data_IF_520504474454
#
_entry.id   IF_520504474454
#
_cell.length_a   1.000
_cell.length_b   1.000
_cell.length_c   1.000
_cell.angle_alpha   90.00
_cell.angle_beta   90.00
_cell.angle_gamma   90.00
#
_symmetry.space_group_name_H-M   'P 1'
#
loop_
_entity.id
_entity.type
_entity.pdbx_description
1 polymer ?
#
# COMPACT_ATOMS: atom_id res chain seq x y z
N UNK A 1 -6.16 -19.48 3.08
CA UNK A 1 -7.44 -19.36 3.00
C UNK A 1 -7.64 -18.03 4.61
N UNK A 2 -7.39 -18.87 5.64
CA UNK A 2 -7.54 -17.88 6.90
C UNK A 2 -7.22 -16.59 7.12
N UNK A 3 -5.82 -16.28 6.61
CA UNK A 3 -5.33 -15.27 6.63
C UNK A 3 -6.16 -13.99 5.66
N UNK A 4 -6.05 -14.77 5.21
CA UNK A 4 -7.21 -13.47 3.82
C UNK A 4 -8.53 -13.43 4.57
N UNK A 5 -9.23 -14.39 5.15
CA UNK A 5 -10.49 -14.41 5.80
C UNK A 5 -9.81 -13.44 7.20
N UNK A 6 -9.09 -13.59 8.05
CA UNK A 6 -8.61 -12.63 9.35
C UNK A 6 -8.37 -11.39 8.74
N UNK A 7 -8.11 -10.80 7.42
CA UNK A 7 -7.37 -9.13 6.96
C UNK A 7 -9.10 -9.01 6.25
N UNK A 8 -9.74 -9.64 5.43
CA UNK A 8 -10.73 -9.02 4.89
C UNK A 8 -12.11 -10.29 4.22
N UNK A 9 -12.12 -11.39 5.06
CA UNK A 9 -13.18 -12.40 5.40
C UNK A 9 -14.15 -11.71 6.16
N UNK A 10 -15.38 -12.11 6.12
CA UNK A 10 -16.74 -11.61 6.47
C UNK A 10 -17.20 -12.25 8.00
N UNK A 11 -16.21 -13.18 8.41
CA UNK A 11 -16.62 -14.33 9.16
C UNK A 11 -16.09 -13.39 10.37
N UNK A 12 -15.38 -12.60 10.15
CA UNK A 12 -14.61 -11.72 11.21
C UNK A 12 -14.68 -10.38 11.13
N UNK A 13 -15.95 -9.75 11.00
CA UNK A 13 -16.27 -8.38 10.63
C UNK A 13 -15.82 -7.23 11.76
N UNK A 14 -15.74 -7.58 12.93
CA UNK A 14 -15.67 -6.53 13.84
C UNK A 14 -14.08 -6.60 13.60
N UNK A 15 -12.77 -7.98 13.45
CA UNK A 15 -11.11 -7.07 13.35
C UNK A 15 -11.20 -7.00 11.89
N UNK A 16 -12.11 -6.64 10.90
CA UNK A 16 -11.57 -5.93 9.82
C UNK A 16 -12.27 -4.56 9.96
N UNK A 17 -13.34 -4.34 10.73
CA UNK A 17 -13.63 -2.85 10.82
C UNK A 17 -12.27 -2.27 11.86
N UNK A 18 -12.22 -3.05 12.87
CA UNK A 18 -11.21 -2.49 13.53
C UNK A 18 -9.68 -2.00 12.54
N UNK A 19 -8.97 -3.16 11.81
CA UNK A 19 -8.21 -2.94 10.89
C UNK A 19 -8.67 -1.94 9.80
N UNK A 20 -9.21 -1.52 9.32
CA UNK A 20 -10.20 -0.53 8.39
C UNK A 20 -9.80 0.84 9.27
N UNK A 21 -10.18 0.90 10.51
CA UNK A 21 -9.96 1.82 11.44
C UNK A 21 -8.85 2.25 11.45
N UNK A 22 -8.12 1.41 12.00
CA UNK A 22 -6.72 1.52 11.97
C UNK A 22 -5.85 2.35 10.15
N UNK A 23 -6.22 1.72 9.68
CA UNK A 23 -6.09 1.92 8.29
C UNK A 23 -6.17 3.85 8.21
N UNK A 24 -7.69 4.15 8.16
CA UNK A 24 -8.04 5.08 8.01
C UNK A 24 -7.55 6.13 9.24
N UNK A 25 -7.00 5.69 10.45
CA UNK A 25 -6.07 6.79 11.48
C UNK A 25 -4.89 7.04 10.80
N UNK A 26 -4.46 5.93 10.28
CA UNK A 26 -2.69 5.70 9.53
C UNK A 26 -2.92 6.91 8.60
N UNK A 27 -3.70 6.61 7.42
CA UNK A 27 -3.95 7.41 6.39
C UNK A 27 -4.43 9.14 7.04
N UNK A 28 -4.84 9.13 7.95
CA UNK A 28 -5.02 10.63 8.20
C UNK A 28 -4.02 11.48 9.18
N UNK A 29 -3.06 10.39 9.84
CA UNK A 29 -1.62 10.81 9.86
C UNK A 29 -0.56 11.10 9.43
N UNK A 30 -0.78 10.02 8.49
CA UNK A 30 0.30 9.96 7.10
C UNK A 30 0.34 11.32 6.23
N UNK A 31 -1.12 11.79 6.19
CA UNK A 31 -1.52 12.97 5.55
C UNK A 31 -0.37 14.45 6.11
N UNK A 32 -0.64 14.42 7.34
CA UNK A 32 0.17 15.51 8.12
C UNK A 32 1.61 15.40 7.95
N UNK A 33 2.01 13.72 8.20
CA UNK A 33 3.59 13.67 8.31
C UNK A 33 3.88 14.08 6.73
N UNK A 34 3.27 13.72 5.86
CA UNK A 34 3.28 13.90 4.23
C UNK A 34 3.73 15.40 4.17
N UNK A 35 3.13 16.02 4.82
CA UNK A 35 3.06 17.51 4.33
C UNK A 35 4.04 18.04 4.90
N UNK A 36 4.54 17.59 6.24
CA UNK A 36 5.70 17.81 7.14
C UNK A 36 6.90 17.57 6.22
N UNK A 37 7.02 16.27 5.70
CA UNK A 37 8.22 15.70 5.02
C UNK A 37 8.24 16.17 3.81
N UNK A 38 7.58 17.31 3.39
CA UNK A 38 7.44 17.55 2.16
C UNK A 38 7.48 17.06 0.52
N UNK A 39 6.89 15.89 1.09
CA UNK A 39 6.41 14.98 0.03
C UNK A 39 4.83 14.85 -0.73
N UNK A 40 3.98 15.44 0.19
CA UNK A 40 2.75 16.24 0.16
C UNK A 40 2.36 17.67 -0.17
N UNK A 41 1.54 17.76 -1.53
CA UNK A 41 1.77 19.58 -1.13
C UNK A 41 0.10 19.74 -0.88
N UNK A 42 -0.22 20.74 -0.12
CA UNK A 42 -1.58 21.21 0.14
C UNK A 42 -1.64 22.29 -1.28
N UNK A 43 -3.16 22.81 -1.31
CA UNK A 43 -4.39 22.14 -0.89
C UNK A 43 -4.70 20.74 -1.35
N UNK A 44 -5.54 19.99 -0.39
CA UNK A 44 -5.86 18.32 -0.57
C UNK A 44 -7.21 18.30 -1.08
N UNK A 45 -7.78 17.60 -1.98
CA UNK A 45 -9.03 17.07 -1.67
C UNK A 45 -9.77 16.99 -0.63
N UNK A 46 -10.98 17.97 -0.40
CA UNK A 46 -11.31 17.62 1.04
C UNK A 46 -11.98 16.16 1.13
N UNK A 47 -12.25 15.63 0.55
CA UNK A 47 -12.68 14.09 0.97
C UNK A 47 -11.57 13.18 0.75
N UNK A 48 -10.84 12.55 2.31
CA UNK A 48 -10.30 12.19 2.44
C UNK A 48 -10.39 10.50 2.20
N UNK A 49 -11.66 9.87 1.38
CA UNK A 49 -11.86 8.84 1.02
C UNK A 49 -12.04 9.37 -0.73
N UNK A 50 -11.73 10.16 -1.18
CA UNK A 50 -11.60 10.33 -2.86
C UNK A 50 -10.64 9.62 -3.41
N UNK A 51 -10.89 9.56 -4.94
CA UNK A 51 -9.85 8.61 -5.43
C UNK A 51 -8.57 9.67 -5.49
N UNK A 52 -8.73 10.84 -6.23
CA UNK A 52 -7.90 11.62 -5.96
C UNK A 52 -6.71 11.89 -4.72
N UNK A 53 -7.71 12.27 -3.43
CA UNK A 53 -6.73 11.51 -2.26
C UNK A 53 -6.21 10.68 -1.93
N UNK A 54 -6.25 9.48 -2.28
CA UNK A 54 -6.28 8.06 -2.27
C UNK A 54 -4.87 7.81 -2.97
N UNK A 55 -5.06 8.49 -4.58
CA UNK A 55 -3.65 8.16 -5.55
C UNK A 55 -2.89 8.72 -4.92
N UNK A 56 -2.59 10.21 -4.70
CA UNK A 56 -1.79 11.30 -4.05
C UNK A 56 -0.91 10.30 -2.66
N UNK A 57 -1.85 9.99 -1.36
CA UNK A 57 -1.15 9.42 -0.75
C UNK A 57 -0.64 8.00 -0.92
N UNK A 58 -0.73 7.26 -2.18
CA UNK A 58 -0.31 5.65 -2.14
C UNK A 58 1.02 5.96 -3.12
N UNK A 59 1.01 7.43 -3.48
CA UNK A 59 1.96 7.73 -4.62
C UNK A 59 3.37 8.40 -3.58
N UNK A 60 2.83 8.63 -2.69
CA UNK A 60 3.31 9.31 -1.33
C UNK A 60 4.48 8.34 -0.30
N UNK A 61 3.83 7.48 -0.01
CA UNK A 61 3.70 6.27 1.25
C UNK A 61 5.27 5.70 0.57
N UNK A 62 5.62 5.25 -0.26
CA UNK A 62 7.29 4.72 0.00
C UNK A 62 8.33 5.82 -0.05
N UNK A 63 7.78 6.99 -0.48
CA UNK A 63 8.61 7.93 -0.11
C UNK A 63 9.01 8.39 1.27
N UNK A 64 8.06 8.28 2.06
CA UNK A 64 7.82 8.80 3.35
C UNK A 64 8.73 7.61 4.38
N UNK A 65 8.08 6.36 4.07
CA UNK A 65 8.63 5.48 4.39
C UNK A 65 9.52 4.25 3.32
N UNK A 66 11.26 5.06 3.05
CA UNK A 66 12.27 4.69 2.02
C UNK A 66 12.76 3.32 2.43
N UNK A 67 12.66 2.23 1.12
CA UNK A 67 13.53 1.02 1.10
C UNK A 67 14.84 1.41 0.94
N UNK A 68 16.14 0.87 1.45
CA UNK A 68 16.92 0.94 0.68
C UNK A 68 17.67 0.67 -0.69
N UNK A 69 16.99 -0.08 -1.24
CA UNK A 69 17.16 -1.10 -2.37
C UNK A 69 15.96 -0.34 -3.39
N UNK A 70 16.67 0.52 -4.62
CA UNK A 70 16.03 0.60 -5.58
C UNK A 70 15.28 0.25 -6.64
N UNK A 71 14.07 0.67 -6.70
CA UNK A 71 13.03 -0.32 -7.68
C UNK A 71 13.83 -0.40 -9.11
N UNK A 72 13.51 -1.60 -9.85
CA UNK A 72 13.83 -2.50 -10.79
C UNK A 72 13.95 -1.04 -11.65
N UNK A 73 14.91 -1.01 -12.79
CA UNK A 73 14.65 0.18 -13.71
C UNK A 73 13.59 0.24 -14.72
N UNK A 74 13.29 -0.74 -14.96
CA UNK A 74 11.69 -0.95 -15.73
C UNK A 74 10.50 -0.85 -15.04
N UNK A 75 10.39 -0.56 -14.00
CA UNK A 75 9.04 0.14 -12.92
C UNK A 75 9.13 1.41 -12.72
N UNK A 76 9.96 2.30 -13.05
CA UNK A 76 9.87 3.59 -13.01
C UNK A 76 10.30 4.15 -11.46
N UNK A 77 9.38 3.87 -10.97
CA UNK A 77 9.56 4.85 -9.10
C UNK A 77 8.94 3.39 -8.43
N UNK A 78 9.38 3.52 -6.88
CA UNK A 78 8.67 2.47 -6.07
C UNK A 78 7.26 1.75 -5.81
N UNK A 79 6.41 3.57 -5.95
CA UNK A 79 5.09 3.28 -5.84
C UNK A 79 4.82 1.97 -6.87
N UNK A 80 5.03 2.35 -8.32
CA UNK A 80 4.48 1.27 -9.31
C UNK A 80 4.43 -0.29 -8.70
N UNK A 81 5.41 -0.45 -7.73
CA UNK A 81 5.47 -1.90 -7.10
C UNK A 81 4.15 -2.42 -6.16
N UNK A 82 3.10 -1.31 -6.20
CA UNK A 82 2.10 -1.41 -5.12
C UNK A 82 0.75 -1.07 -5.88
N UNK A 83 0.95 -0.02 -6.83
CA UNK A 83 -0.26 1.07 -7.61
C UNK A 83 0.10 1.54 -9.25
N UNK A 84 -0.59 0.84 -10.14
CA UNK A 84 -0.29 1.70 -11.22
C UNK A 84 -1.84 1.99 -11.48
N UNK A 85 -1.44 3.30 -12.24
CA UNK A 85 -2.54 3.99 -13.06
C UNK A 85 -2.11 4.20 -14.50
N UNK A 86 -3.09 3.00 -15.24
CA UNK A 86 -3.01 2.98 -16.68
C UNK A 86 -3.51 4.04 -17.24
N UNK A 87 -2.43 4.14 -18.35
CA UNK A 87 -2.75 5.27 -19.37
C UNK A 87 -3.44 5.05 -20.12
N UNK A 88 -4.39 6.30 -21.05
CA UNK A 88 -5.17 6.10 -21.99
C UNK A 88 -5.01 5.03 -23.54
N UNK A 89 -6.15 3.93 -23.57
CA UNK A 89 -5.42 3.03 -24.46
C UNK A 89 -4.27 1.86 -23.81
N UNK A 90 -3.56 1.81 -22.42
CA UNK A 90 -3.37 0.92 -22.19
C UNK A 90 -4.10 -0.13 -21.54
N UNK A 91 -3.23 -1.34 -22.52
CA UNK A 91 -4.00 -2.96 -21.75
C UNK A 91 -3.46 -3.14 -20.75
N UNK A 92 -4.27 -3.25 -19.27
CA UNK A 92 -3.44 -3.77 -18.00
C UNK A 92 -3.01 -5.47 -18.04
N UNK A 93 -3.95 -6.16 -19.35
CA UNK A 93 -2.76 -7.49 -19.61
C UNK A 93 -1.85 -7.74 -20.14
N UNK A 94 -1.29 -6.66 -21.09
CA UNK A 94 0.07 -6.15 -21.70
C UNK A 94 1.03 -5.46 -20.56
N UNK A 95 0.20 -4.85 -19.63
CA UNK A 95 0.97 -3.97 -18.63
C UNK A 95 2.08 -4.97 -17.81
N UNK A 96 0.49 -6.23 -17.44
CA UNK A 96 0.80 -6.79 -15.96
C UNK A 96 2.49 -8.33 -16.53
N UNK A 97 2.10 -8.44 -18.03
CA UNK A 97 3.10 -9.48 -18.75
C UNK A 97 4.07 -8.73 -18.89
N UNK A 98 4.25 -7.43 -18.85
CA UNK A 98 5.60 -6.42 -18.74
C UNK A 98 5.98 -6.48 -17.30
N UNK A 99 5.57 -6.26 -16.79
CA UNK A 99 5.89 -5.85 -15.11
C UNK A 99 7.21 -6.70 -14.55
N UNK A 100 8.05 -5.82 -13.68
CA UNK A 100 9.40 -6.45 -13.61
C UNK A 100 9.24 -7.30 -11.95
N UNK A 101 7.95 -7.02 -11.44
CA UNK A 101 7.79 -7.74 -10.37
C UNK A 101 6.35 -8.40 -10.48
N UNK A 102 6.42 -9.71 -9.75
CA UNK A 102 5.21 -10.73 -9.93
C UNK A 102 4.34 -10.35 -8.40
N UNK A 103 5.00 -9.28 -7.57
CA UNK A 103 4.26 -8.78 -6.26
C UNK A 103 2.72 -8.24 -6.54
N UNK A 104 1.64 -8.57 -5.49
CA UNK A 104 0.38 -8.14 -5.37
C UNK A 104 0.51 -6.62 -6.33
N UNK A 105 -0.20 -6.65 -7.41
CA UNK A 105 0.04 -4.81 -7.79
C UNK A 105 -1.75 -4.49 -7.58
N UNK A 106 -2.46 -3.29 -7.47
CA UNK A 106 -3.48 -2.68 -7.94
C UNK A 106 -3.32 -1.65 -9.14
N UNK A 107 -4.02 -2.15 -10.05
CA UNK A 107 -4.09 -1.63 -11.33
C UNK A 107 -5.53 -0.92 -11.88
N UNK A 108 -5.43 0.45 -12.03
CA UNK A 108 -6.53 1.46 -11.84
C UNK A 108 -6.54 1.77 -13.11
N UNK A 109 -7.67 2.18 -14.02
CA UNK A 109 -8.09 2.88 -15.13
C UNK A 109 -8.78 4.39 -14.87
N UNK A 110 -8.92 4.74 -13.29
CA UNK A 110 -9.65 5.91 -12.58
C UNK A 110 -11.37 5.60 -12.10
N UNK A 111 -11.26 4.25 -12.82
CA UNK A 111 -13.40 4.10 -12.87
C UNK A 111 -13.51 2.89 -11.73
N UNK A 112 -12.37 1.90 -12.79
CA UNK A 112 -12.00 0.32 -12.01
C UNK A 112 -10.92 0.11 -11.37
N UNK A 113 -10.93 -0.57 -10.22
CA UNK A 113 -9.22 -1.11 -9.91
C UNK A 113 -9.63 -2.17 -9.92
N UNK A 114 -8.28 -3.12 -10.40
CA UNK A 114 -8.67 -4.56 -10.29
C UNK A 114 -6.87 -4.82 -9.28
N UNK A 115 -7.55 -5.73 -8.78
CA UNK A 115 -5.65 -6.13 -8.05
C UNK A 115 -5.47 -7.45 -8.83
N UNK A 116 -4.16 -7.49 -9.02
CA UNK A 116 -3.47 -8.88 -9.52
C UNK A 116 -2.19 -9.09 -9.35
N UNK A 117 -2.07 -10.48 -8.94
CA UNK A 117 -0.94 -11.14 -8.02
C UNK A 117 -0.22 -11.85 -9.30
N UNK A 118 1.17 -11.34 -9.62
CA UNK A 118 1.93 -11.79 -10.54
C UNK A 118 1.29 -11.10 -12.02
N UNK A 119 0.89 -12.09 -13.13
CA UNK A 119 0.25 -11.16 -14.51
C UNK A 119 -1.61 -12.16 -14.68
N UNK A 120 -1.89 -12.32 -13.37
CA UNK A 120 -3.09 -12.64 -13.21
C UNK A 120 -3.54 -11.49 -12.72
N UNK A 121 -4.73 -11.25 -13.03
CA UNK A 121 -6.00 -10.12 -12.47
C UNK A 121 -6.60 -11.29 -11.82
N UNK A 122 -6.93 -11.12 -9.91
CA UNK A 122 -7.71 -12.08 -8.89
C UNK A 122 -9.09 -11.20 -8.92
N UNK A 123 -9.16 -10.41 -8.72
CA UNK A 123 -10.46 -9.62 -8.47
C UNK A 123 -10.51 -7.93 -8.45
N UNK A 124 -11.85 -7.45 -8.82
CA UNK A 124 -12.44 -6.19 -9.18
C UNK A 124 -12.56 -5.52 -7.77
N UNK A 125 -11.63 -4.21 -7.25
CA UNK A 125 -12.47 -3.51 -6.58
C UNK A 125 -13.20 -2.42 -6.42
N UNK A 126 -14.57 -2.35 -5.80
CA UNK A 126 -15.58 -1.28 -6.20
C UNK A 126 -14.51 -0.10 -5.67
N UNK A 127 -15.03 1.14 -6.39
CA UNK A 127 -14.48 2.42 -6.80
C UNK A 127 -14.62 2.94 -4.99
N UNK A 128 -15.41 2.41 -4.21
CA UNK A 128 -15.41 3.17 -2.60
C UNK A 128 -14.73 2.07 -1.74
N UNK A 129 -14.36 1.02 -2.07
CA UNK A 129 -13.26 0.28 -1.41
C UNK A 129 -11.63 0.47 -2.02
N UNK A 130 -11.39 1.42 -3.14
CA UNK A 130 -9.91 1.64 -3.79
C UNK A 130 -9.28 2.39 -2.54
N UNK A 131 -9.58 3.07 -1.62
CA UNK A 131 -8.97 3.45 -0.57
C UNK A 131 -8.56 2.28 0.58
N UNK A 132 -9.23 1.20 0.64
CA UNK A 132 -8.66 -0.31 1.22
C UNK A 132 -7.80 -0.60 0.58
N UNK A 133 -7.58 -0.64 -1.00
CA UNK A 133 -6.55 -1.19 -1.68
C UNK A 133 -5.31 -1.75 -1.08
N UNK A 134 -4.76 -0.91 -0.42
CA UNK A 134 -3.74 -1.43 0.23
C UNK A 134 -3.37 -2.47 1.51
N UNK A 135 -4.69 -2.72 2.23
CA UNK A 135 -5.31 -3.50 2.85
C UNK A 135 -5.45 -5.25 2.40
N UNK A 136 -6.15 -4.90 1.05
CA UNK A 136 -6.28 -5.97 0.08
C UNK A 136 -4.81 -6.42 -0.58
N UNK A 137 -3.62 -5.81 -0.90
CA UNK A 137 -2.76 -5.95 -1.66
C UNK A 137 -1.89 -6.77 -0.12
N UNK A 138 -1.73 -6.02 0.78
CA UNK A 138 -1.47 -7.06 2.34
C UNK A 138 -1.92 -8.07 2.54
N UNK A 139 -3.40 -8.51 2.08
CA UNK A 139 -3.73 -9.65 2.42
C UNK A 139 -3.89 -10.86 1.72
N UNK A 140 -3.33 -10.59 0.47
CA UNK A 140 -2.77 -11.69 -0.47
C UNK A 140 -1.28 -11.73 -0.30
N UNK A 141 -0.52 -11.06 0.00
CA UNK A 141 0.93 -11.04 1.03
C UNK A 141 0.88 -12.38 1.71
N UNK A 142 -0.16 -12.15 2.43
CA UNK A 142 -0.20 -12.75 3.53
C UNK A 142 -0.42 -14.27 2.84
N UNK A 143 -2.15 -14.25 2.40
CA UNK A 143 -2.25 -15.29 2.44
C UNK A 143 -1.68 -16.12 1.60
N UNK A 144 -0.44 -15.90 0.42
CA UNK A 144 0.42 -16.48 -0.16
C UNK A 144 1.89 -16.52 -0.13
N UNK A 145 2.12 -16.23 0.96
CA UNK A 145 3.20 -16.51 1.86
C UNK A 145 4.32 -15.22 0.69
N UNK A 146 3.97 -14.46 0.23
CA UNK A 146 5.03 -13.88 -0.79
C UNK A 146 6.15 -12.83 0.23
N UNK A 147 6.89 -12.54 -0.49
CA UNK A 147 7.77 -11.60 0.25
C UNK A 147 8.09 -10.52 -0.40
N UNK A 148 7.89 -9.67 0.29
CA UNK A 148 7.52 -7.90 0.13
C UNK A 148 8.95 -7.74 -1.09
N UNK A 149 8.82 -6.76 -1.63
CA UNK A 149 10.07 -6.33 -3.22
C UNK A 149 10.79 -5.49 -2.27
N UNK A 150 11.95 -5.80 -2.37
CA UNK A 150 12.89 -5.15 -1.42
C UNK A 150 12.65 -3.12 -1.54
N UNK A 151 12.19 -2.84 -2.79
CA UNK A 151 12.28 -1.07 -3.40
C UNK A 151 10.87 -0.64 -2.15
N UNK A 152 10.04 -1.33 -1.68
CA UNK A 152 8.94 -1.21 -0.60
C UNK A 152 8.55 -1.70 0.74
N UNK A 153 9.36 -2.34 0.81
CA UNK A 153 9.92 -3.35 2.22
C UNK A 153 9.40 -2.59 3.73
N UNK A 154 10.05 -1.65 3.85
CA UNK A 154 10.24 -0.84 4.81
C UNK A 154 8.52 -0.38 4.99
N UNK A 155 8.14 0.36 3.87
CA UNK A 155 6.62 0.87 3.97
C UNK A 155 5.72 -0.82 4.52
N UNK A 156 5.90 -1.87 3.93
CA UNK A 156 4.72 -3.10 3.86
C UNK A 156 4.82 -3.53 5.38
N UNK A 157 6.57 -2.99 6.17
CA UNK A 157 6.29 -3.75 7.00
C UNK A 157 6.19 -2.42 8.27
N UNK A 158 5.92 -1.29 7.59
CA UNK A 158 5.45 -0.06 8.63
C UNK A 158 4.13 -0.45 8.50
N UNK A 159 3.06 -0.99 7.53
CA UNK A 159 1.85 -0.95 7.47
C UNK A 159 1.29 -2.71 8.14
N UNK A 160 2.71 -3.41 8.02
CA UNK A 160 2.29 -4.73 8.79
C UNK A 160 1.97 -4.06 10.64
N UNK A 161 3.16 -3.52 11.04
CA UNK A 161 2.96 -3.05 12.46
C UNK A 161 2.23 -2.35 12.59
N UNK A 162 1.73 -1.23 12.00
CA UNK A 162 0.57 -0.16 12.74
C UNK A 162 -0.22 -0.11 12.31
N UNK A 163 -0.88 -0.84 11.48
CA UNK A 163 -2.14 -0.93 10.73
C UNK A 163 -2.84 -2.51 10.50
N UNK A 164 -1.87 -3.41 10.76
CA UNK A 164 -2.15 -4.83 10.53
C UNK A 164 -2.65 -5.28 12.19
N UNK A 165 -1.10 -4.77 13.35
CA UNK A 165 -0.89 -4.91 14.31
C UNK A 165 0.13 -6.27 14.38
N UNK A 166 0.56 -6.45 13.63
CA UNK A 166 1.25 -7.77 13.94
C UNK A 166 3.18 -7.39 13.95
N UNK A 167 3.52 -8.26 14.22
CA UNK A 167 5.24 -8.68 14.80
C UNK A 167 5.64 -8.36 13.48
N UNK A 168 6.55 -8.08 12.71
CA UNK A 168 7.52 -7.81 11.81
C UNK A 168 8.44 -9.24 12.53
N UNK A 169 9.32 -10.05 11.64
CA UNK A 169 10.74 -10.95 11.85
C UNK A 169 11.64 -10.19 12.11
N UNK A 170 12.59 -10.39 12.82
CA UNK A 170 14.06 -10.23 13.03
C UNK A 170 14.78 -9.68 11.78
N UNK A 171 14.62 -10.22 11.21
CA UNK A 171 14.90 -9.98 9.67
C UNK A 171 14.92 -8.75 9.12
N UNK A 172 13.41 -8.26 8.88
CA UNK A 172 12.57 -7.81 8.46
C UNK A 172 12.66 -6.05 9.21
N UNK A 173 13.11 -6.64 10.56
CA UNK A 173 13.13 -5.08 11.22
C UNK A 173 14.76 -4.75 11.25
N UNK A 174 14.47 -4.04 10.15
CA UNK A 174 15.80 -3.33 9.56
C UNK A 174 16.24 -2.31 9.80
N UNK A 175 17.30 -1.56 9.71
CA UNK A 175 17.84 -0.27 9.99
C UNK A 175 16.90 0.76 9.40
N UNK A 176 16.61 0.26 7.84
CA UNK A 176 15.94 1.40 7.47
C UNK A 176 14.52 1.51 7.92
N UNK A 177 14.20 0.28 8.34
CA UNK A 177 12.85 0.20 9.24
C UNK A 177 12.45 1.11 10.47
N UNK A 178 13.70 0.42 11.38
CA UNK A 178 13.67 0.91 12.45
C UNK A 178 13.96 2.66 12.72
N UNK A 179 14.61 3.15 11.32
CA UNK A 179 15.16 5.03 11.24
C UNK A 179 13.61 5.15 11.05
N UNK A 180 12.64 4.70 10.21
CA UNK A 180 11.22 4.98 9.75
C UNK A 180 10.23 4.88 10.82
N UNK A 181 10.22 3.74 11.64
CA UNK A 181 9.61 3.93 13.24
C UNK A 181 9.87 4.90 13.89
N UNK A 182 11.65 5.16 13.91
CA UNK A 182 11.78 6.05 15.21
C UNK A 182 11.30 7.50 14.62
N UNK A 183 10.86 7.98 13.35
CA UNK A 183 10.84 9.29 13.45
C UNK A 183 9.30 9.07 12.92
N UNK A 184 8.61 8.31 12.17
CA UNK A 184 7.13 8.04 12.74
C UNK A 184 6.82 8.76 13.89
N UNK A 185 7.55 7.65 15.07
CA UNK A 185 6.72 7.91 16.36
C UNK A 185 7.15 9.19 16.72
N UNK A 186 8.07 9.68 16.27
CA UNK A 186 8.59 11.10 17.07
C UNK A 186 7.51 12.23 16.40
N UNK A 187 6.91 12.05 15.01
CA UNK A 187 5.85 12.90 14.59
C UNK A 187 4.51 12.67 15.41
N UNK A 188 4.29 11.28 15.68
CA UNK A 188 2.57 11.10 16.22
C UNK A 188 2.63 11.29 17.59
N UNK A 189 3.78 11.15 18.28
CA UNK A 189 3.48 11.55 19.81
C UNK A 189 3.64 13.23 20.37
N UNK A 190 4.20 14.00 18.72
CA UNK A 190 4.16 15.68 18.88
C UNK A 190 2.52 16.09 18.98
#
# INVERSE_FOLDING_TARGET
MDELRRIVGGTNSRYIEEVKGRWADFCAKVHFYGVWKKALKPPFPLDVRGVEFTLALFNALPSLFPSPTSPPKKLGNSCEALLHVLKSGEDPALYLKKRPLSSPVLVSDGSTTIVAVGNVPVTTLPQEDFSDGMLVLMAYYYTLHLRYPKCVATLLSVIQTEVIGDTIHDQDATSAYKKAMADWKCFIEK
#
